data_IF_655518021834
#
_entry.id   IF_655518021834
#
_cell.length_a   1.000
_cell.length_b   1.000
_cell.length_c   1.000
_cell.angle_alpha   90.00
_cell.angle_beta   90.00
_cell.angle_gamma   90.00
#
_symmetry.space_group_name_H-M   'P 1'
#
loop_
_entity.id
_entity.type
_entity.pdbx_description
1 polymer ?
#
# COMPACT_ATOMS: atom_id res chain seq x y z
N UNK A 1 2.60 -5.42 22.25
CA UNK A 1 2.88 -3.82 22.40
C UNK A 1 3.58 -3.50 23.55
N UNK A 2 4.51 -2.42 23.72
CA UNK A 2 4.57 -1.89 25.45
C UNK A 2 3.58 -1.02 25.60
N UNK A 3 3.24 -1.05 26.63
CA UNK A 3 2.54 0.24 27.34
C UNK A 3 3.49 1.40 27.03
N UNK A 4 2.52 2.74 27.61
CA UNK A 4 3.06 4.02 27.67
C UNK A 4 4.03 3.56 28.68
N UNK A 5 3.20 3.05 30.28
CA UNK A 5 3.78 3.15 31.10
C UNK A 5 5.54 2.12 31.34
N UNK A 6 5.17 0.76 30.35
CA UNK A 6 6.71 0.33 30.01
C UNK A 6 8.14 1.06 29.76
N UNK A 7 7.12 0.96 28.79
CA UNK A 7 8.41 2.04 27.48
C UNK A 7 8.94 3.84 28.66
N UNK A 8 8.14 4.19 29.38
CA UNK A 8 8.35 5.54 30.57
C UNK A 8 9.68 4.49 31.62
N UNK A 9 9.39 3.68 31.89
CA UNK A 9 10.04 3.25 33.04
C UNK A 9 11.54 2.33 32.29
N UNK A 10 11.71 2.26 31.17
CA UNK A 10 12.76 1.41 30.69
C UNK A 10 13.30 2.49 30.09
N UNK A 11 12.70 3.91 29.87
CA UNK A 11 13.73 4.92 29.37
C UNK A 11 14.17 6.16 30.27
N UNK A 12 13.33 5.32 31.50
CA UNK A 12 13.95 6.45 32.67
C UNK A 12 13.27 8.14 32.75
N UNK A 13 12.02 7.66 32.38
CA UNK A 13 11.00 9.40 31.75
C UNK A 13 9.95 9.08 32.37
N UNK A 14 9.11 10.48 32.28
CA UNK A 14 7.34 10.47 32.76
C UNK A 14 6.44 9.72 32.27
N UNK A 15 5.51 8.94 32.00
CA UNK A 15 4.27 8.65 31.01
C UNK A 15 4.25 9.60 30.58
N UNK A 16 3.65 10.95 30.98
CA UNK A 16 3.48 11.92 30.24
C UNK A 16 4.40 12.64 29.07
N UNK A 17 5.91 12.72 29.39
CA UNK A 17 6.46 12.39 28.02
C UNK A 17 6.86 11.30 27.09
N UNK A 18 6.50 10.18 26.94
CA UNK A 18 6.04 9.29 26.18
C UNK A 18 4.60 9.34 25.42
N UNK A 19 3.90 10.03 26.08
CA UNK A 19 2.68 10.37 25.37
C UNK A 19 2.74 11.36 24.79
N UNK A 20 3.49 12.87 24.90
CA UNK A 20 3.62 14.04 24.18
C UNK A 20 4.87 13.72 23.36
N UNK A 21 5.84 13.02 23.24
CA UNK A 21 6.64 12.20 21.65
C UNK A 21 5.81 11.26 21.53
N UNK A 22 4.44 10.42 21.50
CA UNK A 22 4.24 9.89 21.09
C UNK A 22 3.08 10.71 19.95
N UNK A 23 2.62 11.54 20.49
CA UNK A 23 1.80 12.59 19.88
C UNK A 23 2.11 13.31 18.72
N UNK A 24 3.83 13.89 19.18
CA UNK A 24 4.32 14.67 18.19
C UNK A 24 4.81 13.47 17.00
N UNK A 25 5.26 12.49 17.37
CA UNK A 25 5.84 11.35 15.73
C UNK A 25 4.03 11.36 15.30
N UNK A 26 2.90 11.03 15.59
CA UNK A 26 1.79 10.98 14.77
C UNK A 26 1.46 11.89 14.53
N UNK A 27 1.39 13.30 14.88
CA UNK A 27 1.44 14.62 14.07
C UNK A 27 2.33 14.88 13.16
N UNK A 28 3.32 14.84 12.92
CA UNK A 28 4.25 14.83 11.88
C UNK A 28 4.12 14.18 11.08
N UNK A 29 3.47 12.90 11.30
CA UNK A 29 3.03 11.84 9.97
C UNK A 29 4.38 10.92 10.24
N UNK A 30 5.47 11.20 11.34
CA UNK A 30 6.39 10.11 11.42
C UNK A 30 5.88 8.82 12.41
N UNK A 31 4.63 8.77 12.72
CA UNK A 31 4.31 7.20 13.06
C UNK A 31 2.88 7.35 12.34
N UNK A 32 2.30 6.22 12.07
CA UNK A 32 0.71 5.85 11.66
C UNK A 32 0.32 4.47 12.01
N UNK A 33 -0.16 4.43 12.82
CA UNK A 33 -0.47 2.68 13.50
C UNK A 33 -1.70 2.29 12.68
N UNK A 34 -1.47 1.27 12.27
CA UNK A 34 -2.30 0.60 11.78
C UNK A 34 -2.83 -1.07 12.14
N UNK A 35 -3.88 -1.14 11.97
CA UNK A 35 -4.03 -2.99 12.43
C UNK A 35 -4.33 -4.11 10.71
N UNK A 36 -3.31 -4.40 10.66
CA UNK A 36 -3.38 -6.15 9.98
C UNK A 36 -3.86 -6.70 9.98
N UNK A 37 -4.74 -7.13 9.05
CA UNK A 37 -5.36 -8.44 8.43
C UNK A 37 -4.85 -9.36 7.93
N UNK A 38 -4.73 -10.87 7.77
CA UNK A 38 -4.70 -12.01 7.08
C UNK A 38 -5.46 -11.44 6.16
N UNK A 39 -4.78 -11.17 4.60
CA UNK A 39 -5.74 -11.16 3.72
C UNK A 39 -6.88 -12.35 3.29
N UNK A 40 -6.03 -13.63 3.51
CA UNK A 40 -6.44 -14.94 2.98
C UNK A 40 -7.68 -15.30 3.82
N UNK A 41 -7.34 -15.29 5.44
CA UNK A 41 -8.50 -15.36 6.43
C UNK A 41 -9.69 -14.43 6.34
N UNK A 42 -9.97 -13.28 5.47
CA UNK A 42 -10.96 -13.00 5.37
C UNK A 42 -11.44 -12.77 3.57
N UNK A 43 -11.35 -13.44 3.19
CA UNK A 43 -11.40 -13.62 1.89
C UNK A 43 -11.20 -13.01 0.82
N UNK A 44 -9.69 -12.24 0.87
CA UNK A 44 -9.42 -12.08 -0.19
C UNK A 44 -7.81 -12.57 -0.62
N UNK A 45 -8.91 -13.69 -1.83
CA UNK A 45 -7.45 -14.60 -2.07
C UNK A 45 -6.71 -14.61 -3.26
N UNK A 46 -6.95 -13.35 -3.48
CA UNK A 46 -6.12 -13.47 -5.44
C UNK A 46 -5.35 -11.77 -4.92
N UNK A 47 -4.25 -12.22 -5.27
CA UNK A 47 -3.33 -10.56 -4.78
C UNK A 47 -2.27 -10.33 -6.54
N UNK A 48 -2.54 -9.32 -6.98
CA UNK A 48 -2.28 -9.28 -8.29
C UNK A 48 -1.42 -7.76 -8.30
N UNK A 49 -0.44 -7.57 -9.18
CA UNK A 49 0.49 -6.43 -9.40
C UNK A 49 0.08 -6.35 -11.22
N UNK A 50 -0.22 -5.04 -11.60
CA UNK A 50 -1.05 -4.55 -13.00
C UNK A 50 0.44 -3.38 -12.76
N UNK A 51 1.36 -3.26 -13.99
CA UNK A 51 2.11 -2.47 -14.47
C UNK A 51 1.66 -1.82 -15.61
N UNK A 52 1.45 -0.66 -15.47
CA UNK A 52 0.71 0.43 -16.75
C UNK A 52 1.44 1.26 -17.19
N UNK A 53 1.27 1.43 -18.35
CA UNK A 53 1.66 2.49 -19.55
C UNK A 53 0.82 3.36 -19.77
N UNK A 54 1.21 4.61 -19.72
CA UNK A 54 0.03 5.95 -19.46
C UNK A 54 0.56 6.06 -21.01
N UNK A 55 -0.26 6.98 -22.14
CA UNK A 55 -0.01 7.41 -23.08
C UNK A 55 -1.14 8.59 -23.14
N UNK A 56 -1.32 9.89 -23.91
CA UNK A 56 -0.25 10.45 -23.45
C UNK A 56 0.37 10.94 -21.50
N UNK A 57 1.91 11.31 -21.75
CA UNK A 57 2.62 10.70 -20.35
C UNK A 57 2.04 12.08 -19.60
N UNK A 58 1.92 12.94 -19.83
CA UNK A 58 1.12 14.30 -18.80
C UNK A 58 -0.52 13.90 -18.28
N UNK A 59 -1.11 12.66 -18.81
CA UNK A 59 -1.96 11.90 -18.08
C UNK A 59 -1.59 11.21 -17.03
N UNK A 60 -0.68 10.73 -16.71
CA UNK A 60 0.07 9.49 -15.58
C UNK A 60 -0.60 10.17 -14.18
N UNK A 61 -0.45 11.34 -13.70
CA UNK A 61 -1.08 11.75 -12.50
C UNK A 61 -2.38 11.43 -12.33
N UNK A 62 -3.24 12.06 -13.87
CA UNK A 62 -4.53 11.67 -13.46
C UNK A 62 -4.90 10.47 -13.05
N UNK A 63 -4.46 9.22 -14.45
CA UNK A 63 -4.82 8.33 -14.20
C UNK A 63 -4.35 7.31 -12.81
N UNK A 64 -3.12 8.02 -12.28
CA UNK A 64 -2.37 7.26 -10.72
C UNK A 64 -3.88 8.09 -9.79
N UNK A 65 -4.09 9.08 -9.49
CA UNK A 65 -5.22 9.35 -8.83
C UNK A 65 -6.48 8.82 -8.81
N UNK A 66 -7.31 8.50 -10.15
CA UNK A 66 -8.36 7.47 -10.47
C UNK A 66 -7.88 6.19 -10.20
N UNK A 67 -6.85 5.22 -10.21
CA UNK A 67 -6.36 4.15 -9.80
C UNK A 67 -6.73 4.30 -7.88
N UNK A 68 -5.76 5.28 -7.30
CA UNK A 68 -5.58 5.28 -6.17
C UNK A 68 -7.01 5.06 -5.01
N UNK A 69 -8.38 5.52 -5.75
CA UNK A 69 -9.36 5.48 -5.28
C UNK A 69 -10.33 4.29 -5.21
N UNK A 70 -9.66 2.81 -6.01
CA UNK A 70 -10.17 2.15 -6.48
C UNK A 70 -9.74 1.13 -4.96
N UNK A 71 -10.88 0.60 -4.12
CA UNK A 71 -10.73 -0.08 -2.70
C UNK A 71 -9.99 -1.00 -2.94
N UNK A 72 -9.75 -1.89 -4.36
CA UNK A 72 -8.90 -2.95 -4.18
C UNK A 72 -7.55 -2.68 -4.60
N UNK A 73 -7.03 -1.32 -4.52
CA UNK A 73 -5.59 -0.77 -4.44
C UNK A 73 -5.32 -1.01 -3.14
N UNK A 74 -3.60 -1.82 -3.22
CA UNK A 74 -3.14 -1.79 -1.91
C UNK A 74 -1.98 -1.33 -1.86
N UNK A 75 -1.17 -0.41 -2.90
CA UNK A 75 0.20 -0.12 -3.14
C UNK A 75 -0.30 0.68 -4.72
N UNK A 76 0.14 1.55 -4.86
CA UNK A 76 0.37 2.23 -6.21
C UNK A 76 1.70 3.47 -6.49
N UNK A 77 2.51 2.91 -7.23
CA UNK A 77 3.63 4.09 -7.65
C UNK A 77 4.14 4.40 -8.90
N UNK A 78 4.26 5.61 -8.94
CA UNK A 78 5.33 5.54 -10.32
C UNK A 78 6.40 5.12 -10.45
N UNK A 79 6.96 4.37 -11.35
CA UNK A 79 8.17 3.86 -11.61
C UNK A 79 9.09 4.01 -12.86
N UNK A 80 10.26 4.40 -12.88
CA UNK A 80 11.03 4.25 -14.17
C UNK A 80 10.87 2.72 -14.41
N UNK A 81 11.58 2.95 -15.76
CA UNK A 81 11.19 1.70 -16.56
C UNK A 81 10.29 1.69 -17.53
N UNK A 82 9.96 0.68 -18.12
CA UNK A 82 9.07 0.22 -19.47
C UNK A 82 7.51 0.55 -18.71
N UNK A 83 6.86 0.43 -17.85
CA UNK A 83 5.94 0.82 -17.45
C UNK A 83 5.88 2.20 -16.45
N UNK A 84 4.88 3.07 -16.36
CA UNK A 84 4.56 4.44 -15.65
C UNK A 84 4.08 4.29 -14.38
N UNK A 85 3.35 3.42 -13.85
CA UNK A 85 2.91 3.01 -12.89
C UNK A 85 3.32 1.13 -12.65
N UNK A 86 3.25 0.98 -11.24
CA UNK A 86 2.76 -0.08 -10.37
C UNK A 86 1.88 -0.09 -9.36
N UNK A 87 0.47 -0.80 -9.70
CA UNK A 87 -0.18 -0.94 -9.31
C UNK A 87 -0.23 -2.69 -8.14
N UNK A 88 -0.30 -2.70 -6.75
CA UNK A 88 -0.88 -3.71 -6.33
C UNK A 88 -2.37 -3.83 -5.83
N UNK A 89 -3.23 -4.61 -6.10
CA UNK A 89 -4.21 -5.07 -5.70
C UNK A 89 -4.83 -6.28 -4.82
N UNK A 90 -5.79 -6.01 -4.46
CA UNK A 90 -5.97 -7.49 -3.35
C UNK A 90 -7.44 -7.67 -3.89
N UNK A 91 -7.60 -8.46 -4.53
CA UNK A 91 -9.18 -9.12 -4.93
C UNK A 91 -9.83 -10.26 -4.38
N UNK A 92 -11.09 -10.57 -3.86
CA UNK A 92 -11.70 -11.79 -3.36
C UNK A 92 -11.01 -13.17 -4.24
N UNK A 93 -11.44 -12.86 -5.49
CA UNK A 93 -10.69 -14.20 -6.71
C UNK A 93 -10.60 -13.68 -7.37
N UNK A 94 -10.34 -14.27 -8.57
CA UNK A 94 -9.76 -14.40 -10.31
C UNK A 94 -10.74 -13.36 -10.86
N UNK A 95 -12.14 -13.81 -10.34
CA UNK A 95 -13.66 -13.34 -11.52
C UNK A 95 -13.53 -11.66 -10.60
N UNK A 96 -13.41 -11.55 -9.53
CA UNK A 96 -13.14 -10.10 -8.87
C UNK A 96 -12.37 -9.08 -9.66
N UNK A 97 -11.15 -9.93 -9.46
CA UNK A 97 -9.57 -9.27 -10.59
C UNK A 97 -9.86 -9.09 -11.97
N UNK A 98 -10.48 -9.92 -12.96
CA UNK A 98 -11.59 -9.75 -14.27
C UNK A 98 -12.35 -8.52 -14.26
N UNK A 99 -13.30 -8.51 -13.21
CA UNK A 99 -14.16 -7.12 -13.10
C UNK A 99 -13.39 -6.15 -13.42
N UNK A 100 -12.47 -5.77 -12.16
CA UNK A 100 -11.93 -4.94 -11.70
C UNK A 100 -11.08 -4.39 -13.10
N UNK A 101 -10.35 -5.23 -13.80
CA UNK A 101 -9.49 -5.18 -15.13
C UNK A 101 -10.59 -4.55 -15.97
N UNK A 102 -11.70 -5.31 -16.71
CA UNK A 102 -12.49 -4.68 -17.54
C UNK A 102 -13.56 -3.66 -17.57
N UNK A 103 -13.68 -3.39 -16.44
CA UNK A 103 -14.70 -2.12 -16.14
C UNK A 103 -13.75 -0.69 -15.82
N UNK A 104 -12.63 -1.01 -15.01
CA UNK A 104 -11.97 0.05 -14.17
C UNK A 104 -10.73 0.49 -15.02
N UNK A 105 -9.79 -0.89 -14.59
CA UNK A 105 -8.34 -0.66 -15.37
C UNK A 105 -8.22 -0.35 -17.63
N UNK A 106 -9.01 -1.40 -18.25
CA UNK A 106 -9.22 -1.07 -19.29
C UNK A 106 -9.97 0.16 -19.75
N UNK A 107 -10.35 0.49 -19.26
CA UNK A 107 -11.81 1.67 -19.80
C UNK A 107 -10.89 2.57 -19.37
N UNK A 108 -9.99 3.28 -18.29
CA UNK A 108 -9.32 4.28 -18.09
C UNK A 108 -8.85 5.00 -19.14
N UNK A 109 -9.11 6.39 -19.35
CA UNK A 109 -8.73 6.96 -20.54
C UNK A 109 -7.27 7.51 -20.13
N UNK A 110 -6.41 7.18 -20.82
CA UNK A 110 -4.93 7.39 -20.97
C UNK A 110 -3.90 5.94 -20.39
N UNK A 111 -4.83 4.85 -20.25
CA UNK A 111 -4.09 3.47 -19.96
C UNK A 111 -3.97 3.50 -21.57
N UNK A 112 -2.90 2.82 -21.88
CA UNK A 112 -2.04 2.33 -23.28
C UNK A 112 -1.70 0.76 -23.31
N UNK A 113 -1.21 0.66 -22.31
CA UNK A 113 -0.75 -0.75 -22.22
C UNK A 113 -0.90 -1.15 -20.64
N UNK A 114 -1.10 -2.40 -20.53
CA UNK A 114 -1.36 -3.28 -18.74
C UNK A 114 -1.24 -4.53 -19.26
N UNK A 115 -0.30 -5.22 -17.86
CA UNK A 115 0.46 -6.10 -17.67
C UNK A 115 0.12 -6.77 -16.21
N UNK A 116 -0.55 -7.94 -16.39
CA UNK A 116 -0.97 -7.96 -14.66
C UNK A 116 -0.42 -9.81 -14.53
N UNK A 117 0.65 -9.64 -13.19
CA UNK A 117 0.79 -10.91 -12.68
C UNK A 117 0.25 -11.12 -11.78
N UNK A 118 0.15 -12.26 -11.27
CA UNK A 118 -1.14 -12.86 -10.18
C UNK A 118 0.21 -13.98 -9.29
N UNK A 119 0.14 -13.38 -7.48
CA UNK A 119 1.10 -13.72 -7.06
C UNK A 119 0.94 -14.96 -6.75
N UNK A 120 1.55 -16.35 -6.59
CA UNK A 120 1.17 -17.42 -6.30
C UNK A 120 1.71 -17.34 -4.55
N UNK A 121 2.64 -16.60 -4.01
CA UNK A 121 2.54 -16.63 -2.94
C UNK A 121 3.65 -15.01 -2.53
N UNK A 122 3.08 -14.76 -1.07
CA UNK A 122 4.20 -13.69 -0.41
C UNK A 122 4.80 -14.29 0.54
N UNK A 123 6.17 -14.27 0.16
CA UNK A 123 6.52 -15.00 1.49
C UNK A 123 6.62 -13.58 2.77
N UNK A 124 7.15 -12.52 1.97
CA UNK A 124 7.18 -11.65 2.98
C UNK A 124 6.53 -9.81 3.12
N UNK A 125 5.74 -9.24 3.75
CA UNK A 125 5.35 -8.41 3.83
C UNK A 125 5.45 -7.73 5.15
N UNK A 126 6.12 -6.63 5.11
CA UNK A 126 6.55 -6.31 6.28
C UNK A 126 7.70 -5.23 5.79
N UNK A 127 8.05 -3.86 6.63
CA UNK A 127 8.25 -2.60 6.91
C UNK A 127 9.70 -2.70 6.73
N UNK A 128 11.01 -2.38 6.71
CA UNK A 128 12.47 -2.18 6.82
C UNK A 128 12.39 -2.24 8.23
N UNK A 129 13.44 -2.86 8.84
CA UNK A 129 13.92 -3.14 10.58
C UNK A 129 14.45 -1.48 10.38
N UNK A 130 14.26 -0.36 11.34
CA UNK A 130 15.38 0.75 11.47
C UNK A 130 15.96 0.72 11.84
N UNK A 131 17.03 -0.37 12.72
CA UNK A 131 17.75 -0.82 13.00
C UNK A 131 19.15 -0.52 11.38
N UNK A 132 18.34 -0.52 10.59
CA UNK A 132 18.99 -0.59 9.11
C UNK A 132 19.01 1.13 8.73
N UNK A 133 18.68 2.05 9.66
CA UNK A 133 18.96 3.50 9.33
C UNK A 133 20.07 4.05 10.87
N UNK A 134 20.76 3.21 11.19
CA UNK A 134 22.43 3.30 12.11
C UNK A 134 23.25 3.49 11.51
#
# INVERSE_FOLDING_TARGET
RKSFTDIADELNVSVGTIRNRFNVFVENELLTIIGRVNPDKIGFHTYAQILIKVRPVDKVTQVADNIANLPEVSFLAMTTGAYDLEVNVMCRDNEHLVQLMTNHITKMDGIFESATNIYFKVYKYAQPDLYLLK
#
